data_IF_493954261191
#
_entry.id   IF_493954261191
#
_cell.length_a   1.000
_cell.length_b   1.000
_cell.length_c   1.000
_cell.angle_alpha   90.00
_cell.angle_beta   90.00
_cell.angle_gamma   90.00
#
_symmetry.space_group_name_H-M   'P 1'
#
loop_
_entity.id
_entity.type
_entity.pdbx_description
1 polymer ?
#
# COMPACT_ATOMS: atom_id res chain seq x y z
N UNK A 1 9.04 -5.59 -3.92
CA UNK A 1 8.66 -6.08 -5.24
C UNK A 1 7.33 -5.45 -5.46
N UNK A 2 6.99 -5.30 -6.69
CA UNK A 2 5.84 -4.04 -7.11
C UNK A 2 4.97 -5.37 -7.66
N UNK A 3 3.47 -4.95 -8.13
CA UNK A 3 2.57 -6.32 -8.81
C UNK A 3 3.16 -5.82 -10.04
N UNK A 4 3.02 -6.96 -10.83
CA UNK A 4 3.20 -7.02 -12.33
C UNK A 4 2.91 -5.99 -13.10
N UNK A 5 1.17 -5.95 -12.50
CA UNK A 5 0.77 -4.79 -13.73
C UNK A 5 0.82 -3.73 -13.15
N UNK A 6 1.89 -3.34 -12.19
CA UNK A 6 1.88 -1.83 -11.76
C UNK A 6 3.64 -1.37 -12.92
N UNK A 7 3.40 -0.43 -12.86
CA UNK A 7 4.86 0.31 -13.29
C UNK A 7 4.90 1.74 -12.46
N UNK A 8 4.22 2.09 -11.23
CA UNK A 8 3.86 3.23 -10.22
C UNK A 8 5.70 2.75 -9.40
N UNK A 9 6.10 3.97 -9.06
CA UNK A 9 7.24 3.98 -8.18
C UNK A 9 6.57 3.67 -6.80
N UNK A 10 7.33 3.02 -6.08
CA UNK A 10 6.90 2.62 -4.44
C UNK A 10 7.16 4.35 -3.81
N UNK A 11 7.78 5.04 -3.88
CA UNK A 11 8.11 6.24 -3.05
C UNK A 11 6.88 7.59 -3.13
N UNK A 12 6.15 7.13 -4.78
CA UNK A 12 4.50 8.10 -4.83
C UNK A 12 3.53 7.17 -4.37
N UNK A 13 3.55 6.35 -3.75
CA UNK A 13 2.34 5.28 -3.74
C UNK A 13 1.68 6.16 -2.26
N UNK A 14 0.72 5.81 -1.83
CA UNK A 14 -0.13 6.50 -0.35
C UNK A 14 0.33 5.02 0.30
N UNK A 15 0.14 5.51 1.75
CA UNK A 15 0.38 4.69 2.34
C UNK A 15 -0.60 4.26 3.12
N UNK A 16 -0.32 2.83 4.12
CA UNK A 16 -1.53 2.42 4.87
C UNK A 16 -1.63 2.80 5.99
N UNK A 17 -2.67 3.08 6.56
CA UNK A 17 -2.82 3.90 7.90
C UNK A 17 -3.55 2.44 8.45
N UNK A 18 -3.28 2.15 9.57
CA UNK A 18 -3.86 1.53 11.05
C UNK A 18 -4.07 2.20 12.07
N UNK A 19 -5.55 2.03 12.25
CA UNK A 19 -6.50 3.20 13.33
C UNK A 19 -6.09 4.47 13.41
N UNK A 20 -5.58 5.38 11.95
CA UNK A 20 -5.34 6.66 12.08
C UNK A 20 -3.72 6.90 11.59
N UNK A 21 -3.31 6.00 12.55
CA UNK A 21 -1.37 6.02 12.46
C UNK A 21 -0.56 5.25 11.36
N UNK A 22 -0.24 6.43 10.11
CA UNK A 22 0.90 5.95 9.06
C UNK A 22 1.53 5.09 9.26
N UNK A 23 1.45 3.94 8.71
CA UNK A 23 2.61 2.84 8.71
C UNK A 23 3.83 2.73 7.95
N UNK A 24 3.85 3.60 7.07
CA UNK A 24 5.21 4.05 5.77
C UNK A 24 4.80 2.75 4.71
N UNK A 25 4.05 2.21 5.04
CA UNK A 25 3.93 0.49 4.03
C UNK A 25 3.27 1.32 2.61
N UNK A 26 3.95 1.05 1.55
CA UNK A 26 3.26 1.60 0.12
C UNK A 26 2.40 0.41 0.16
N UNK A 27 1.07 1.10 -0.58
CA UNK A 27 0.17 0.83 -0.77
C UNK A 27 -0.44 0.57 -2.05
N UNK A 28 -0.38 -0.13 -3.37
CA UNK A 28 -1.04 -0.01 -4.26
C UNK A 28 -2.65 -0.68 -4.51
N UNK A 29 -2.99 0.09 -5.23
CA UNK A 29 -4.93 0.08 -5.11
C UNK A 29 -4.70 -0.51 -6.88
N UNK A 30 -6.11 -2.05 -6.84
CA UNK A 30 -6.95 -2.40 -7.40
C UNK A 30 -7.78 -2.31 -7.62
N UNK A 31 -8.38 -1.24 -8.94
CA UNK A 31 -9.37 -0.79 -9.67
C UNK A 31 -9.79 -1.46 -10.89
N UNK A 32 -9.06 -1.88 -11.58
CA UNK A 32 -9.96 -2.45 -12.58
C UNK A 32 -10.03 -4.09 -12.16
N UNK A 33 -11.00 -4.43 -13.37
CA UNK A 33 -11.26 -5.85 -13.29
C UNK A 33 -9.50 -7.12 -13.41
N UNK A 34 -8.50 -6.59 -14.39
CA UNK A 34 -7.49 -6.99 -15.04
C UNK A 34 -6.86 -6.95 -13.17
N UNK A 35 -6.62 -6.04 -13.22
CA UNK A 35 -5.36 -5.77 -11.77
C UNK A 35 -5.99 -6.76 -10.51
N UNK A 36 -7.55 -6.88 -10.26
CA UNK A 36 -8.26 -7.57 -8.88
C UNK A 36 -8.21 -8.99 -9.40
N UNK A 37 -8.11 -9.21 -10.67
CA UNK A 37 -7.58 -10.92 -10.71
C UNK A 37 -6.40 -11.52 -11.23
N UNK A 38 -5.32 -10.87 -11.10
CA UNK A 38 -3.77 -10.79 -11.45
C UNK A 38 -3.63 -10.56 -10.18
N UNK A 39 -4.02 -9.59 -9.26
CA UNK A 39 -3.23 -9.51 -7.94
C UNK A 39 -1.99 -9.46 -7.57
N UNK A 40 -1.19 -10.30 -6.94
CA UNK A 40 0.05 -10.65 -6.73
C UNK A 40 0.43 -11.40 -7.54
N UNK A 41 -0.13 -11.96 -8.63
CA UNK A 41 0.19 -13.77 -9.44
C UNK A 41 1.48 -12.93 -10.02
N UNK A 42 2.61 -13.66 -10.30
CA UNK A 42 3.89 -13.58 -10.75
C UNK A 42 4.86 -12.65 -10.00
N UNK A 43 4.53 -12.20 -8.74
CA UNK A 43 5.56 -11.97 -7.58
C UNK A 43 6.32 -12.97 -6.64
N UNK A 44 7.14 -12.49 -6.15
CA UNK A 44 7.98 -13.17 -5.37
C UNK A 44 7.56 -13.06 -3.90
N UNK A 45 7.49 -11.83 -3.75
CA UNK A 45 7.09 -10.93 -2.73
C UNK A 45 6.12 -9.90 -3.05
N UNK A 46 5.96 -8.93 -1.60
CA UNK A 46 5.65 -7.71 -2.21
C UNK A 46 6.51 -6.40 -1.00
N UNK A 47 7.07 -5.29 -1.33
CA UNK A 47 7.76 -4.31 -0.68
C UNK A 47 6.51 -3.32 -0.10
N UNK A 48 5.53 -4.22 0.13
CA UNK A 48 4.53 -2.98 0.51
C UNK A 48 2.71 -3.65 0.25
N UNK A 49 1.87 -2.97 0.58
CA UNK A 49 0.60 -3.92 0.79
C UNK A 49 -0.28 -3.20 -0.73
N UNK A 50 -1.42 -4.31 -1.03
CA UNK A 50 -2.38 -4.34 -2.42
C UNK A 50 -3.34 -4.19 -1.97
N UNK A 51 -4.14 -2.61 -1.97
CA UNK A 51 -5.70 -2.91 -1.69
C UNK A 51 -6.35 -3.61 -3.07
N UNK A 52 -7.26 -4.51 -3.03
CA UNK A 52 -7.61 -5.16 -3.51
C UNK A 52 -9.43 -4.67 -3.20
N UNK A 53 -10.16 -3.58 -4.22
CA UNK A 53 -11.66 -2.56 -3.99
C UNK A 53 -12.34 -4.29 -4.40
N UNK A 54 -13.80 -3.65 -4.19
CA UNK A 54 -14.88 -4.54 -4.25
C UNK A 54 -14.48 -6.75 -4.53
N UNK A 55 -13.64 -6.45 -3.33
CA UNK A 55 -13.51 -8.10 -3.24
C UNK A 55 -13.86 -8.71 -1.87
N UNK A 56 -14.25 -9.47 -1.74
CA UNK A 56 -14.74 -10.36 -0.61
C UNK A 56 -14.26 -11.68 -0.38
N UNK A 57 -13.64 -11.87 -0.90
CA UNK A 57 -13.14 -13.77 -1.58
C UNK A 57 -11.76 -13.62 -2.47
N UNK A 58 -10.62 -14.53 -2.06
CA UNK A 58 -9.48 -14.68 -2.47
C UNK A 58 -9.55 -16.05 -2.52
N UNK A 59 -8.46 -16.52 -3.96
CA UNK A 59 -7.28 -17.57 -3.52
C UNK A 59 -6.40 -17.08 -3.67
N UNK A 60 -5.21 -18.25 -3.14
CA UNK A 60 -4.31 -18.19 -3.66
C UNK A 60 -3.12 -19.23 -4.76
N UNK A 61 -4.21 -19.36 -5.71
CA UNK A 61 -3.84 -20.78 -6.56
C UNK A 61 -2.84 -20.00 -7.71
N UNK A 62 -1.32 -20.60 -7.85
CA UNK A 62 -0.30 -20.27 -8.56
C UNK A 62 0.64 -19.20 -7.57
N UNK A 63 0.43 -18.81 -6.32
CA UNK A 63 1.05 -17.78 -5.76
C UNK A 63 1.87 -18.59 -5.79
N UNK A 64 3.44 -17.91 -5.48
CA UNK A 64 4.16 -18.51 -5.45
C UNK A 64 4.67 -18.41 -3.82
N UNK A 65 4.11 -17.59 -3.26
CA UNK A 65 4.78 -17.00 -1.53
C UNK A 65 3.41 -16.93 -0.61
N UNK A 66 3.59 -17.03 0.55
CA UNK A 66 2.41 -16.83 1.37
C UNK A 66 2.54 -15.48 1.38
N UNK A 67 0.89 -15.02 1.19
CA UNK A 67 0.54 -13.78 2.36
C UNK A 67 -0.26 -13.95 3.46
N UNK A 68 -0.54 -12.40 3.85
CA UNK A 68 -1.51 -12.36 4.69
C UNK A 68 -2.84 -11.38 4.21
N UNK A 69 -3.73 -11.83 4.26
CA UNK A 69 -4.96 -11.41 3.80
C UNK A 69 -6.17 -10.90 4.94
N UNK A 70 -6.00 -9.68 4.78
CA UNK A 70 -6.87 -8.96 5.55
C UNK A 70 -8.60 -8.18 4.66
N UNK A 71 -9.24 -8.91 5.18
CA UNK A 71 -10.67 -8.67 5.07
C UNK A 71 -11.41 -7.52 5.39
N UNK A 72 -11.56 -6.25 4.64
CA UNK A 72 -12.21 -5.30 4.92
C UNK A 72 -13.51 -4.92 4.60
N UNK A 73 -14.01 -4.41 5.89
CA UNK A 73 -15.95 -4.09 5.78
C UNK A 73 -15.80 -2.58 4.98
N UNK A 74 -17.38 -2.18 5.95
CA UNK A 74 -17.92 -0.96 5.33
C UNK A 74 -16.69 -0.26 6.32
N UNK A 75 -16.31 1.31 6.00
CA UNK A 75 -15.37 2.36 6.52
C UNK A 75 -14.08 1.83 6.85
N UNK A 76 -13.35 1.06 6.39
CA UNK A 76 -11.56 0.43 6.74
C UNK A 76 -12.05 -0.82 7.42
N UNK A 77 -13.12 -1.32 8.29
CA UNK A 77 -13.00 -1.67 9.39
C UNK A 77 -12.48 -3.19 9.17
N UNK A 78 -11.80 -3.80 9.53
CA UNK A 78 -11.06 -5.15 9.45
C UNK A 78 -12.54 -6.26 9.73
N UNK A 79 -12.87 -7.03 9.24
CA UNK A 79 -13.40 -7.88 9.42
C UNK A 79 -12.94 -8.89 9.85
N UNK A 80 -11.90 -9.38 9.01
CA UNK A 80 -11.04 -11.00 9.12
C UNK A 80 -9.86 -10.82 9.15
N UNK A 81 -8.01 -11.55 9.45
CA UNK A 81 -6.98 -11.64 9.06
C UNK A 81 -7.14 -13.26 9.08
N UNK A 82 -6.43 -13.45 7.74
CA UNK A 82 -5.92 -14.64 7.51
C UNK A 82 -4.58 -14.84 7.01
N UNK A 83 -3.62 -15.73 7.43
CA UNK A 83 -1.94 -15.78 6.37
C UNK A 83 -2.79 -16.85 5.45
N UNK A 84 -2.31 -17.08 4.32
CA UNK A 84 -2.83 -18.14 3.09
C UNK A 84 -1.59 -18.22 2.73
N UNK A 85 -1.24 -19.30 2.37
CA UNK A 85 -0.52 -20.48 1.67
C UNK A 85 0.03 -20.56 0.30
N UNK A 86 0.59 -20.81 -0.29
CA UNK A 86 0.29 -21.14 -2.21
C UNK A 86 -0.51 -22.28 -2.23
N UNK A 87 -1.46 -22.15 -3.00
CA UNK A 87 -2.29 -23.33 -3.40
C UNK A 87 -3.61 -23.40 -2.63
N UNK A 88 -3.87 -22.67 -1.49
CA UNK A 88 -5.21 -22.20 -0.87
C UNK A 88 -6.60 -21.50 -1.28
N UNK A 89 -7.62 -21.50 -0.53
CA UNK A 89 -8.66 -21.17 -1.18
C UNK A 89 -8.97 -20.95 0.09
N UNK A 90 -9.42 -19.19 0.57
CA UNK A 90 -9.99 -19.05 1.53
C UNK A 90 -11.28 -19.06 1.57
N UNK A 91 -12.41 -19.42 2.95
CA UNK A 91 -13.79 -18.83 2.70
C UNK A 91 -13.99 -17.28 2.43
N UNK A 92 -15.30 -17.49 1.38
CA UNK A 92 -15.86 -15.61 1.02
C UNK A 92 -16.11 -15.11 2.58
N UNK A 93 -15.58 -13.92 2.14
CA UNK A 93 -15.75 -13.14 4.02
C UNK A 93 -17.40 -12.31 3.19
N UNK A 94 -18.66 -12.75 3.34
CA UNK A 94 -19.73 -11.83 3.14
C UNK A 94 -20.12 -10.08 3.45
N UNK A 95 -19.67 -9.57 4.58
CA UNK A 95 -18.98 -8.66 5.25
C UNK A 95 -17.38 -7.65 4.42
N UNK A 96 -17.10 -8.47 3.97
CA UNK A 96 -15.78 -7.65 2.98
C UNK A 96 -16.62 -7.18 1.85
N UNK A 97 -15.88 -5.90 1.51
CA UNK A 97 -16.01 -4.91 0.74
C UNK A 97 -14.48 -5.02 -0.30
N UNK A 98 -13.77 -4.96 0.87
CA UNK A 98 -12.19 -4.87 -0.59
C UNK A 98 -11.64 -5.87 0.52
N UNK A 99 -10.15 -6.43 -0.09
CA UNK A 99 -9.39 -7.12 0.56
C UNK A 99 -7.98 -6.54 0.79
N UNK A 100 -7.02 -6.56 1.74
CA UNK A 100 -5.82 -6.24 1.84
C UNK A 100 -4.57 -7.34 1.59
N UNK A 101 -4.01 -7.63 0.53
CA UNK A 101 -2.52 -8.31 0.75
C UNK A 101 -1.05 -7.97 0.94
N UNK A 102 -0.49 -8.33 1.99
CA UNK A 102 0.59 -8.05 1.77
C UNK A 102 1.63 -9.14 2.75
N UNK A 103 2.80 -9.19 2.59
CA UNK A 103 4.12 -9.75 3.11
C UNK A 103 3.27 -10.72 4.20
N UNK A 104 3.60 -11.88 4.32
CA UNK A 104 3.56 -13.24 5.48
C UNK A 104 4.16 -12.05 7.39
N UNK A 105 2.99 -11.92 7.85
CA UNK A 105 3.09 -11.62 9.20
C UNK A 105 3.28 -10.14 8.98
N UNK A 106 3.66 -9.26 8.15
CA UNK A 106 2.69 -7.82 7.75
C UNK A 106 1.53 -7.64 9.13
N UNK A 107 0.76 -8.30 8.68
CA UNK A 107 -0.62 -7.97 9.72
C UNK A 107 -0.25 -7.98 10.65
N UNK A 108 1.03 -8.91 11.34
CA UNK A 108 1.07 -9.36 13.05
C UNK A 108 1.62 -7.70 13.33
N UNK A 109 2.95 -7.26 12.75
CA UNK A 109 3.76 -6.90 12.35
C UNK A 109 3.22 -5.33 12.85
N UNK A 110 2.33 -5.19 11.85
CA UNK A 110 1.68 -3.62 12.20
C UNK A 110 0.40 -3.79 13.09
N UNK A 111 0.10 -4.58 13.70
CA UNK A 111 -1.07 -4.34 15.23
C UNK A 111 -2.63 -4.68 13.92
N UNK A 112 -2.76 -5.14 12.84
CA UNK A 112 -3.90 -5.48 12.04
C UNK A 112 -4.70 -6.10 12.97
N UNK A 113 -5.84 -6.15 13.25
CA UNK A 113 -6.84 -7.24 14.12
C UNK A 113 -7.74 -6.69 13.24
N UNK A 114 -9.18 -7.89 13.65
CA UNK A 114 -10.54 -7.44 13.85
C UNK A 114 -10.74 -6.68 14.18
N UNK A 115 -11.44 -5.63 13.73
CA UNK A 115 -12.08 -4.33 14.14
C UNK A 115 -11.08 -3.18 13.92
N UNK A 116 -9.68 -2.98 13.84
CA UNK A 116 -8.94 -2.39 13.14
C UNK A 116 -9.81 -1.26 11.76
N UNK A 117 -8.91 -0.33 11.79
CA UNK A 117 -9.38 0.67 10.78
C UNK A 117 -8.37 1.00 9.86
N UNK A 118 -8.54 0.25 8.56
CA UNK A 118 -7.72 0.85 7.44
C UNK A 118 -8.19 1.39 6.47
N UNK A 119 -7.02 2.71 6.55
CA UNK A 119 -7.49 3.73 5.39
C UNK A 119 -5.97 4.23 4.45
N UNK A 120 -6.18 5.07 4.04
CA UNK A 120 -4.64 5.38 3.04
C UNK A 120 -4.71 6.80 3.17
N UNK A 121 -3.28 7.33 3.58
CA UNK A 121 -2.67 8.25 3.80
C UNK A 121 -2.10 8.70 2.49
N UNK A 122 -1.69 9.94 1.96
CA UNK A 122 -1.32 10.62 0.93
C UNK A 122 0.32 10.22 1.16
N UNK A 123 1.28 10.01 0.31
CA UNK A 123 2.53 9.79 0.60
C UNK A 123 3.23 11.36 1.28
N UNK A 124 4.12 11.33 2.47
CA UNK A 124 4.07 12.24 2.99
C UNK A 124 5.42 13.43 1.70
N UNK A 125 5.02 14.35 1.33
CA UNK A 125 5.80 15.46 0.75
C UNK A 125 6.71 15.26 0.53
N UNK A 126 8.30 15.18 -0.04
CA UNK A 126 9.18 15.27 0.10
C UNK A 126 9.50 16.40 0.78
N UNK A 127 10.82 16.39 1.89
CA UNK A 127 10.75 17.48 2.68
C UNK A 127 11.20 18.68 1.39
N UNK A 128 10.94 20.40 2.02
CA UNK A 128 11.49 20.75 1.17
C UNK A 128 12.92 21.49 1.06
N UNK A 129 13.32 21.36 -0.74
CA UNK A 129 14.58 21.33 -0.83
C UNK A 129 15.08 22.53 0.08
N UNK A 130 16.15 22.58 0.68
CA UNK A 130 16.65 23.73 1.23
C UNK A 130 17.29 24.55 -0.19
N UNK A 131 16.45 25.78 -0.13
CA UNK A 131 16.97 26.98 -0.82
C UNK A 131 18.40 27.17 -0.64
N UNK A 132 19.12 26.55 -1.81
CA UNK A 132 20.79 26.62 -1.81
C UNK A 132 20.97 28.47 -1.68
N UNK A 133 22.41 28.80 -0.64
CA UNK A 133 22.36 30.11 -0.58
C UNK A 133 22.15 31.07 -1.94
N UNK A 134 21.34 31.59 -1.92
CA UNK A 134 21.12 32.79 -2.76
C UNK A 134 22.47 33.55 -2.75
N UNK A 135 23.61 32.90 -3.76
CA UNK A 135 24.41 34.43 -4.27
C UNK A 135 23.64 36.03 -4.18
N UNK A 136 24.33 36.42 -3.15
CA UNK A 136 24.83 38.04 -2.93
C UNK A 136 25.44 38.66 -4.00
N UNK A 137 24.71 38.72 -5.30
CA UNK A 137 25.14 39.81 -6.15
C UNK A 137 25.46 41.45 -5.85
N UNK A 138 26.74 41.38 -4.79
CA UNK A 138 26.51 43.04 -4.48
C UNK A 138 26.31 43.69 -5.44
N UNK A 139 26.22 44.69 -6.12
CA UNK A 139 26.11 45.68 -6.94
C UNK A 139 27.09 46.07 -6.90
N UNK A 140 28.14 46.56 -6.72
CA UNK A 140 29.14 47.35 -6.89
C UNK A 140 28.68 48.62 -7.57
N UNK A 141 28.19 49.77 -7.38
CA UNK A 141 28.36 51.36 -8.40
C UNK A 141 29.50 51.62 -8.20
N UNK A 142 29.63 51.99 -9.60
CA UNK A 142 31.31 52.59 -10.08
C UNK A 142 30.65 54.45 -9.76
N UNK A 143 31.38 55.11 -9.33
CA UNK A 143 31.11 56.55 -8.98
C UNK A 143 31.79 57.22 -10.69
N UNK A 144 30.65 58.31 -10.60
CA UNK A 144 30.71 59.16 -12.27
C UNK A 144 32.04 59.68 -12.00
N UNK A 145 33.10 59.83 -13.03
CA UNK A 145 33.38 60.43 -13.82
C UNK A 145 33.57 60.89 -15.31
#
# INVERSE_FOLDING_TARGET
MTPIWSTAPVDGLPHLTVDGRDTGLALWSAHTRRERNIGLLGTDSIDGALWITRCNWVHCFRMRHTIDVVYVGRRGRVVAVTTMPPNRMGMPRPLARAVVEMRRGDASRLGIHKGSILATSPPEPPPPSNPGPEGHQNNILRPIR
#
